data_IF_952472416295
#
_entry.id   IF_952472416295
#
_cell.length_a   1.000
_cell.length_b   1.000
_cell.length_c   1.000
_cell.angle_alpha   90.00
_cell.angle_beta   90.00
_cell.angle_gamma   90.00
#
_symmetry.space_group_name_H-M   'P 1'
#
loop_
_entity.id
_entity.type
_entity.pdbx_description
1 polymer ?
#
# COMPACT_ATOMS: atom_id res chain seq x y z
N UNK A 1 13.35 6.79 13.14
CA UNK A 1 14.05 5.98 14.30
C UNK A 1 15.42 6.46 13.73
N UNK A 2 16.90 6.98 14.91
CA UNK A 2 18.18 7.05 14.53
C UNK A 2 18.87 5.41 14.41
N UNK A 3 20.04 5.34 13.81
CA UNK A 3 20.24 4.41 13.75
C UNK A 3 21.26 3.71 15.30
N UNK A 4 21.18 4.25 16.20
CA UNK A 4 21.40 3.76 17.40
C UNK A 4 20.28 2.52 17.76
N UNK A 5 19.29 3.94 17.88
CA UNK A 5 17.89 2.75 18.28
C UNK A 5 17.40 1.43 17.05
N UNK A 6 17.64 1.73 16.21
CA UNK A 6 17.55 0.62 15.17
C UNK A 6 18.39 -0.49 15.85
N UNK A 7 19.81 -0.44 16.14
CA UNK A 7 20.54 -1.53 16.41
C UNK A 7 20.51 -1.92 17.59
N UNK A 8 19.81 -1.10 19.13
CA UNK A 8 19.51 -1.68 19.73
C UNK A 8 17.86 -2.57 19.66
N UNK A 9 16.78 -2.10 19.43
CA UNK A 9 15.58 -2.63 18.72
C UNK A 9 15.90 -3.95 17.83
N UNK A 10 16.63 -4.19 17.12
CA UNK A 10 17.12 -5.03 15.87
C UNK A 10 17.76 -6.19 16.90
N UNK A 11 19.11 -6.09 18.38
CA UNK A 11 19.14 -7.26 18.86
C UNK A 11 18.11 -7.48 20.15
N UNK A 12 17.06 -6.65 20.30
CA UNK A 12 16.36 -7.31 21.29
C UNK A 12 15.28 -8.09 20.55
N UNK A 13 15.11 -7.68 19.49
CA UNK A 13 14.36 -8.84 18.46
C UNK A 13 14.89 -10.16 17.55
N UNK A 14 16.61 -9.86 17.78
CA UNK A 14 16.96 -11.51 17.68
C UNK A 14 16.94 -12.14 19.39
N UNK A 15 17.17 -11.70 20.17
CA UNK A 15 17.17 -12.29 21.52
C UNK A 15 15.81 -12.78 21.83
N UNK A 16 14.39 -11.84 21.53
CA UNK A 16 13.05 -12.45 20.98
C UNK A 16 12.97 -14.08 20.53
N UNK A 17 13.53 -13.60 18.88
CA UNK A 17 13.50 -14.73 17.87
C UNK A 17 14.14 -15.96 19.02
N UNK A 18 15.53 -16.05 19.06
CA UNK A 18 16.50 -17.13 20.02
C UNK A 18 15.35 -17.79 20.94
N UNK A 19 15.03 -16.83 21.95
CA UNK A 19 13.85 -17.22 22.98
C UNK A 19 13.11 -17.99 22.61
N UNK A 20 12.48 -17.40 21.60
CA UNK A 20 11.19 -17.97 20.68
C UNK A 20 11.12 -19.89 20.09
N UNK A 21 12.69 -19.65 19.75
CA UNK A 21 12.92 -20.78 18.77
C UNK A 21 13.47 -21.67 20.15
N UNK A 22 14.21 -21.39 21.06
CA UNK A 22 14.70 -22.16 21.83
C UNK A 22 13.10 -22.99 23.02
N UNK A 23 12.70 -21.76 23.46
CA UNK A 23 10.91 -22.33 24.84
C UNK A 23 9.86 -22.64 23.47
N UNK A 24 9.82 -22.80 21.74
CA UNK A 24 8.81 -23.01 21.51
C UNK A 24 7.89 -24.49 21.82
N UNK A 25 8.50 -25.63 22.20
CA UNK A 25 8.23 -26.74 22.51
C UNK A 25 7.17 -26.53 23.78
N UNK A 26 7.00 -25.08 24.91
CA UNK A 26 6.25 -25.11 25.59
C UNK A 26 4.73 -23.53 25.16
N UNK A 27 4.72 -23.78 23.95
CA UNK A 27 3.86 -23.02 23.26
C UNK A 27 2.69 -23.44 22.50
N UNK A 28 1.48 -23.29 22.64
CA UNK A 28 0.41 -23.84 21.99
C UNK A 28 0.33 -23.82 20.47
N UNK A 29 0.19 -25.35 20.06
CA UNK A 29 0.26 -25.51 18.60
C UNK A 29 -0.79 -25.03 17.69
N UNK A 30 -1.86 -25.51 18.47
CA UNK A 30 -3.44 -25.29 18.01
C UNK A 30 -3.69 -23.83 18.73
N UNK A 31 -4.43 -22.77 18.21
CA UNK A 31 -5.05 -21.78 18.73
C UNK A 31 -6.24 -21.91 19.06
N UNK A 32 -6.34 -21.31 20.67
CA UNK A 32 -7.91 -21.65 21.52
C UNK A 32 -8.19 -20.38 21.02
N UNK A 33 -8.30 -19.27 20.39
CA UNK A 33 -9.03 -18.25 20.18
C UNK A 33 -10.27 -18.63 18.74
N UNK A 34 -11.38 -17.74 19.05
CA UNK A 34 -12.35 -17.54 18.13
C UNK A 34 -12.09 -16.67 16.82
N UNK A 35 -12.59 -17.35 15.77
CA UNK A 35 -12.70 -15.90 14.75
C UNK A 35 -13.50 -14.85 15.18
N UNK A 36 -12.37 -13.79 15.32
CA UNK A 36 -13.35 -12.00 15.58
C UNK A 36 -12.76 -12.21 16.62
N UNK A 37 -11.54 -12.60 17.61
CA UNK A 37 -11.22 -12.40 19.01
C UNK A 37 -10.49 -10.92 18.81
N UNK A 38 -9.66 -10.71 17.40
CA UNK A 38 -8.53 -9.19 18.00
C UNK A 38 -9.39 -8.56 17.73
N UNK A 39 -10.77 -8.30 16.45
CA UNK A 39 -11.37 -6.75 16.75
C UNK A 39 -11.41 -6.34 17.77
N UNK A 40 -12.40 -6.81 19.01
CA UNK A 40 -12.31 -5.81 20.42
C UNK A 40 -10.84 -5.35 21.19
N UNK A 41 -9.90 -6.27 20.89
CA UNK A 41 -8.79 -6.18 21.52
C UNK A 41 -7.62 -4.90 20.91
N UNK A 42 -7.93 -4.62 19.55
CA UNK A 42 -7.12 -3.41 18.68
C UNK A 42 -8.05 -2.18 18.51
N UNK A 43 -7.90 -1.14 18.73
CA UNK A 43 -8.72 0.01 18.32
C UNK A 43 -8.97 0.46 16.72
N UNK A 44 -10.13 0.91 17.20
CA UNK A 44 -10.72 1.05 15.73
C UNK A 44 -10.29 1.53 14.81
N UNK A 45 -9.16 2.81 15.05
CA UNK A 45 -8.26 3.41 14.04
C UNK A 45 -6.78 3.51 14.61
N UNK A 46 -6.15 4.26 14.02
CA UNK A 46 -4.74 4.24 13.94
C UNK A 46 -4.28 5.07 14.85
N UNK A 47 -3.40 4.70 16.13
CA UNK A 47 -3.08 5.71 17.11
C UNK A 47 -2.25 7.27 16.47
N UNK A 48 -3.37 8.49 16.91
CA UNK A 48 -2.96 9.91 16.85
C UNK A 48 -1.09 9.82 16.82
N UNK A 49 -0.78 9.77 18.20
CA UNK A 49 0.59 9.56 18.71
C UNK A 49 1.28 8.35 18.64
N UNK A 50 2.69 8.51 18.22
CA UNK A 50 3.47 7.35 19.16
C UNK A 50 3.20 6.78 20.05
N UNK A 51 3.14 4.94 19.53
CA UNK A 51 3.31 4.12 21.12
C UNK A 51 4.75 4.19 21.44
N UNK A 52 5.15 3.43 22.09
CA UNK A 52 6.42 2.67 22.90
C UNK A 52 6.76 1.53 22.00
N UNK A 53 8.15 0.97 21.77
CA UNK A 53 8.00 -0.51 21.52
C UNK A 53 8.07 -1.61 22.47
N UNK A 54 7.72 -1.46 23.82
CA UNK A 54 7.65 -1.94 24.94
C UNK A 54 6.28 -2.15 24.44
N UNK A 55 4.88 -1.14 24.45
CA UNK A 55 3.87 -1.54 23.94
C UNK A 55 3.46 -2.27 23.33
N UNK A 56 3.87 -1.68 22.03
CA UNK A 56 3.90 -2.97 21.02
C UNK A 56 4.63 -4.18 21.15
N UNK A 57 5.86 -4.30 21.48
CA UNK A 57 5.59 -5.84 22.10
C UNK A 57 5.18 -6.99 22.76
N UNK A 58 4.67 -6.20 23.51
CA UNK A 58 3.74 -7.01 24.69
C UNK A 58 2.52 -7.22 24.35
N UNK A 59 2.15 -6.43 23.37
CA UNK A 59 0.74 -6.52 22.29
C UNK A 59 1.17 -7.72 21.30
N UNK A 60 2.26 -8.06 20.82
CA UNK A 60 2.52 -8.99 20.25
C UNK A 60 2.51 -10.58 21.49
N UNK A 61 2.75 -9.93 21.98
CA UNK A 61 3.00 -11.58 22.94
C UNK A 61 1.41 -11.80 23.31
N UNK A 62 0.57 -10.78 23.80
CA UNK A 62 -0.63 -11.24 24.47
C UNK A 62 -2.07 -10.62 23.34
N UNK A 63 -1.54 -10.36 21.87
CA UNK A 63 -2.95 -10.58 21.22
C UNK A 63 -2.60 -11.11 19.89
N UNK A 64 -1.40 -10.99 19.35
CA UNK A 64 -1.34 -11.81 17.74
C UNK A 64 -0.23 -12.94 18.54
N UNK A 65 0.31 -13.42 19.42
CA UNK A 65 0.71 -14.83 19.70
C UNK A 65 0.22 -16.36 19.57
N UNK A 66 -1.29 -15.33 20.38
CA UNK A 66 -2.49 -16.73 20.72
C UNK A 66 -3.14 -17.07 19.46
N UNK A 67 -3.13 -16.50 18.05
CA UNK A 67 -3.46 -16.45 17.07
C UNK A 67 -2.58 -16.57 15.70
N UNK A 68 -1.46 -16.97 16.00
CA UNK A 68 -0.18 -16.66 15.27
C UNK A 68 -0.64 -17.56 14.37
N UNK A 69 -0.83 -19.08 14.29
CA UNK A 69 -0.88 -19.95 13.34
C UNK A 69 -2.13 -19.86 12.30
N UNK A 70 -2.98 -19.10 13.02
CA UNK A 70 -4.44 -18.40 12.79
C UNK A 70 -5.65 -18.25 13.72
N UNK A 71 -6.37 -17.22 13.89
CA UNK A 71 -6.64 -16.23 12.88
C UNK A 71 -5.78 -15.15 12.72
N UNK A 72 -5.09 -15.01 13.35
CA UNK A 72 -4.27 -13.33 14.01
C UNK A 72 -3.76 -12.77 12.57
N UNK A 73 -2.91 -13.17 11.41
CA UNK A 73 -2.53 -12.90 10.47
C UNK A 73 -3.88 -11.97 9.45
N UNK A 74 -4.70 -13.16 9.11
CA UNK A 74 -6.00 -12.66 8.74
C UNK A 74 -6.58 -11.79 8.90
N UNK A 75 -6.80 -11.59 10.72
CA UNK A 75 -7.52 -10.76 11.42
C UNK A 75 -7.11 -9.13 11.16
N UNK A 76 -5.95 -9.39 11.47
CA UNK A 76 -4.62 -8.09 11.95
C UNK A 76 -4.38 -7.58 10.08
N UNK A 77 -4.54 -8.26 9.14
CA UNK A 77 -4.41 -7.38 8.08
C UNK A 77 -5.67 -6.45 8.00
N UNK A 78 -6.86 -7.45 8.29
CA UNK A 78 -8.54 -6.39 8.17
C UNK A 78 -8.23 -5.55 8.65
N UNK A 79 -7.64 -5.37 10.06
CA UNK A 79 -7.92 -4.04 10.87
C UNK A 79 -6.35 -3.28 10.81
N UNK A 80 -5.42 -3.68 10.03
CA UNK A 80 -4.44 -2.67 8.91
C UNK A 80 -4.98 -1.71 8.15
N UNK A 81 -5.96 -2.75 7.14
CA UNK A 81 -6.68 -2.21 5.79
C UNK A 81 -7.50 -0.74 6.38
N UNK A 82 -8.50 -1.50 7.24
CA UNK A 82 -9.34 -0.61 7.52
C UNK A 82 -8.81 1.17 8.17
N UNK A 83 -7.54 0.61 9.24
CA UNK A 83 -6.85 1.57 9.72
C UNK A 83 -6.02 2.66 8.78
N UNK A 84 -5.49 1.99 7.94
CA UNK A 84 -4.98 2.66 6.55
C UNK A 84 -5.89 3.49 5.83
N UNK A 85 -7.26 2.99 5.43
CA UNK A 85 -8.67 3.21 4.25
C UNK A 85 -8.73 4.79 5.43
N UNK A 86 -9.05 4.63 6.67
CA UNK A 86 -9.34 5.71 7.53
C UNK A 86 -8.77 6.84 7.87
N UNK A 87 -7.25 6.59 7.56
CA UNK A 87 -6.04 7.46 7.62
C UNK A 87 -6.05 8.18 6.10
N UNK A 88 -6.27 7.42 4.91
CA UNK A 88 -6.91 8.13 3.61
C UNK A 88 -8.29 8.77 3.71
N UNK A 89 -9.12 8.42 4.72
CA UNK A 89 -10.50 8.83 4.55
C UNK A 89 -11.15 8.47 2.91
N UNK A 90 -10.79 7.13 2.58
CA UNK A 90 -11.20 6.05 1.66
C UNK A 90 -12.86 6.71 2.30
N UNK A 91 -13.92 6.11 1.00
CA UNK A 91 -15.27 6.23 0.78
C UNK A 91 -15.59 4.69 1.90
N UNK A 92 -16.49 5.10 2.68
CA UNK A 92 -16.90 3.12 3.33
C UNK A 92 -17.40 2.21 2.55
N UNK A 93 -17.67 2.32 1.42
CA UNK A 93 -17.60 1.05 0.51
C UNK A 93 -16.37 0.15 0.12
N UNK A 94 -14.97 1.18 0.43
CA UNK A 94 -13.75 0.64 0.11
C UNK A 94 -13.25 -0.46 2.01
N UNK A 95 -13.94 -0.13 2.62
CA UNK A 95 -13.45 -0.50 4.45
C UNK A 95 -14.61 -2.09 4.48
N UNK A 96 -13.19 -2.49 5.73
CA UNK A 96 -14.42 -4.06 5.89
C UNK A 96 -14.81 -3.88 6.94
N UNK A 97 -15.43 -2.57 7.40
CA UNK A 97 -16.87 -2.69 8.25
C UNK A 97 -17.79 -3.47 7.92
N UNK A 98 -18.66 -3.65 9.22
CA UNK A 98 -19.54 -4.35 8.74
C UNK A 98 -20.76 -4.01 7.95
N UNK A 99 -20.74 -3.25 7.61
CA UNK A 99 -21.86 -2.48 6.50
C UNK A 99 -21.49 -2.31 5.05
N UNK A 100 -20.61 -2.67 4.54
CA UNK A 100 -19.61 -2.41 3.54
C UNK A 100 -19.80 -3.22 2.87
N UNK A 101 -19.11 -4.07 1.26
CA UNK A 101 -19.10 -4.55 0.32
C UNK A 101 -17.85 -5.04 -0.41
N UNK A 102 -16.98 -3.85 0.28
CA UNK A 102 -15.64 -3.46 0.32
C UNK A 102 -14.81 -4.71 1.02
N UNK A 103 -13.57 -4.01 0.79
CA UNK A 103 -12.40 -4.29 1.58
C UNK A 103 -10.62 -4.12 0.95
N UNK A 104 -10.06 -4.63 1.91
CA UNK A 104 -9.02 -4.60 1.39
C UNK A 104 -7.44 -5.47 1.72
N UNK A 105 -6.56 -5.88 0.70
CA UNK A 105 -5.86 -6.84 0.75
C UNK A 105 -4.83 -6.14 0.68
N UNK A 106 -3.62 -7.02 1.83
CA UNK A 106 -1.60 -6.33 1.38
C UNK A 106 -1.48 -7.38 0.29
N UNK A 107 -1.10 -7.02 -0.91
CA UNK A 107 -0.15 -7.64 -2.00
C UNK A 107 1.36 -7.47 -2.34
N UNK A 108 1.92 -8.03 -2.58
CA UNK A 108 3.85 -7.84 -3.03
C UNK A 108 3.95 -6.38 -3.73
N UNK A 109 2.76 -6.01 -4.66
CA UNK A 109 3.64 -5.42 -5.77
C UNK A 109 2.37 -4.28 -6.11
N UNK A 110 2.21 -3.14 -6.46
CA UNK A 110 1.07 -2.55 -7.56
C UNK A 110 0.77 -3.30 -8.98
N UNK A 111 1.64 -3.80 -9.24
CA UNK A 111 1.88 -5.16 -10.36
C UNK A 111 0.95 -5.94 -10.56
N UNK A 112 1.18 -6.31 -8.97
CA UNK A 112 0.19 -7.17 -8.83
C UNK A 112 -1.19 -6.62 -8.58
N UNK A 113 -1.55 -5.62 -8.16
CA UNK A 113 -3.03 -5.37 -7.15
C UNK A 113 -3.47 -4.72 -8.71
N UNK A 114 -2.94 -4.30 -9.57
CA UNK A 114 -3.18 -4.00 -11.85
C UNK A 114 -3.48 -5.15 -12.17
N UNK A 115 -3.11 -6.31 -11.82
CA UNK A 115 -3.47 -7.82 -12.56
C UNK A 115 -4.44 -8.19 -11.59
N UNK A 116 -4.76 -7.76 -10.60
CA UNK A 116 -5.49 -8.77 -9.70
C UNK A 116 -7.07 -7.97 -10.08
N UNK A 117 -7.39 -6.57 -10.55
CA UNK A 117 -7.81 -5.62 -10.44
C UNK A 117 -8.44 -6.01 -12.30
N UNK A 118 -7.32 -6.16 -13.51
CA UNK A 118 -7.49 -6.60 -14.21
C UNK A 118 -8.82 -7.96 -14.58
N UNK A 119 -8.27 -8.71 -13.85
CA UNK A 119 -8.47 -10.21 -14.07
C UNK A 119 -9.65 -10.08 -13.60
N UNK A 120 -10.15 -9.38 -12.26
CA UNK A 120 -11.62 -9.27 -12.02
C UNK A 120 -12.62 -8.36 -12.75
N UNK A 121 -12.06 -7.36 -13.40
CA UNK A 121 -12.67 -6.80 -14.62
C UNK A 121 -13.01 -7.45 -15.51
N UNK A 122 -12.55 -8.57 -16.05
CA UNK A 122 -12.89 -9.04 -16.98
C UNK A 122 -13.58 -10.53 -17.18
N UNK A 123 -13.60 -11.13 -15.23
CA UNK A 123 -14.45 -12.09 -14.98
C UNK A 123 -15.79 -11.54 -14.60
N UNK A 124 -15.60 -9.55 -14.01
CA UNK A 124 -17.14 -9.75 -14.16
C UNK A 124 -17.93 -9.15 -15.65
N UNK A 125 -17.08 -8.75 -16.71
CA UNK A 125 -17.54 -8.33 -18.01
C UNK A 125 -18.25 -9.69 -18.43
N UNK A 126 -17.34 -11.18 -18.53
CA UNK A 126 -17.80 -12.41 -18.75
C UNK A 126 -18.99 -13.03 -18.19
N UNK A 127 -18.88 -12.99 -16.68
CA UNK A 127 -20.50 -12.69 -16.05
C UNK A 127 -21.40 -12.09 -16.36
N UNK A 128 -21.19 -10.98 -16.52
CA UNK A 128 -22.20 -10.02 -17.14
C UNK A 128 -22.93 -10.43 -18.44
N UNK A 129 -21.97 -10.70 -19.46
CA UNK A 129 -22.25 -11.50 -21.32
C UNK A 129 -23.05 -12.92 -21.00
N UNK A 130 -22.44 -13.58 -20.19
CA UNK A 130 -22.76 -14.66 -20.09
C UNK A 130 -24.22 -15.01 -19.47
N UNK A 131 -24.58 -13.80 -18.46
CA UNK A 131 -26.01 -13.69 -18.04
C UNK A 131 -27.14 -12.93 -18.85
N UNK A 132 -26.56 -12.09 -19.69
CA UNK A 132 -27.24 -11.48 -21.01
C UNK A 132 -27.47 -12.50 -22.17
N UNK A 133 -26.65 -13.26 -22.58
CA UNK A 133 -26.43 -14.40 -23.67
C UNK A 133 -25.97 -15.60 -23.15
N UNK A 134 -26.74 -16.46 -22.43
CA UNK A 134 -26.42 -17.95 -22.01
C UNK A 134 -25.62 -18.83 -23.05
N UNK A 135 -26.16 -18.92 -24.26
CA UNK A 135 -25.24 -19.38 -25.57
C UNK A 135 -24.04 -18.94 -25.50
N UNK A 136 -23.40 -17.71 -25.33
CA UNK A 136 -22.05 -17.89 -25.49
C UNK A 136 -21.17 -18.91 -24.36
N UNK A 137 -20.27 -19.38 -24.82
CA UNK A 137 -19.51 -19.58 -24.48
C UNK A 137 -18.23 -18.96 -23.68
N UNK A 138 -17.24 -19.16 -21.93
CA UNK A 138 -16.60 -18.25 -21.73
C UNK A 138 -15.16 -18.21 -22.46
N UNK A 139 -14.92 -18.90 -23.58
CA UNK A 139 -14.09 -19.27 -24.08
C UNK A 139 -14.22 -17.88 -25.52
N UNK A 140 -15.58 -18.28 -25.85
CA UNK A 140 -16.32 -17.30 -27.16
C UNK A 140 -16.15 -15.45 -26.90
N UNK A 141 -16.48 -15.45 -25.46
CA UNK A 141 -16.13 -14.18 -25.29
C UNK A 141 -14.89 -13.63 -24.87
N UNK A 142 -14.19 -13.84 -24.22
CA UNK A 142 -12.48 -14.18 -24.03
C UNK A 142 -11.68 -13.90 -25.28
N UNK A 143 -12.39 -14.23 -26.38
CA UNK A 143 -11.78 -14.38 -27.90
C UNK A 143 -11.86 -13.00 -28.59
N UNK A 144 -12.85 -12.25 -27.80
CA UNK A 144 -13.21 -10.97 -27.95
C UNK A 144 -13.00 -9.77 -27.28
N UNK A 145 -12.26 -10.26 -26.09
CA UNK A 145 -11.78 -9.52 -24.54
C UNK A 145 -10.25 -9.48 -25.12
N UNK A 146 -9.84 -8.80 -26.40
CA UNK A 146 -8.41 -9.17 -26.63
C UNK A 146 -7.96 -7.46 -26.15
N UNK A 147 -6.63 -7.35 -25.83
CA UNK A 147 -6.23 -6.18 -25.17
C UNK A 147 -5.78 -5.43 -26.43
N UNK A 148 -6.97 -4.47 -27.30
CA UNK A 148 -6.09 -3.72 -28.65
C UNK A 148 -6.34 -2.17 -28.24
N UNK A 149 -7.67 -1.97 -27.16
CA UNK A 149 -7.70 -1.17 -26.22
C UNK A 149 -8.63 -1.52 -25.45
N UNK A 150 -8.04 -0.93 -23.81
CA UNK A 150 -9.15 -2.13 -23.00
C UNK A 150 -10.56 -1.72 -22.55
N UNK A 151 -11.76 -1.99 -22.25
CA UNK A 151 -12.57 -1.52 -21.49
C UNK A 151 -12.24 -1.30 -20.01
N UNK A 152 -10.99 -1.21 -19.84
CA UNK A 152 -10.95 -0.94 -18.23
C UNK A 152 -9.67 0.53 -18.78
N UNK A 153 -9.96 1.26 -17.19
CA UNK A 153 -8.90 2.15 -17.56
C UNK A 153 -8.27 2.16 -15.95
N UNK A 154 -6.79 2.45 -15.98
CA UNK A 154 -5.90 2.53 -15.35
C UNK A 154 -5.89 4.43 -14.97
N UNK A 155 -6.17 4.91 -13.80
CA UNK A 155 -5.58 6.29 -13.89
C UNK A 155 -4.90 6.20 -12.72
N UNK A 156 -3.70 6.93 -13.00
CA UNK A 156 -2.32 7.27 -11.89
C UNK A 156 -2.56 8.44 -11.53
N UNK A 157 -1.97 7.99 -9.98
CA UNK A 157 -2.06 9.25 -9.13
C UNK A 157 -0.49 9.76 -8.70
N UNK A 158 0.17 10.33 -9.20
CA UNK A 158 1.63 10.53 -9.49
C UNK A 158 2.23 9.68 -10.26
N UNK A 159 2.14 9.50 -11.75
CA UNK A 159 3.34 8.89 -12.57
C UNK A 159 4.06 8.69 -12.66
N UNK A 160 5.52 8.02 -12.58
CA UNK A 160 6.22 7.49 -12.43
C UNK A 160 7.51 8.28 -13.14
N UNK A 161 7.54 9.01 -14.11
CA UNK A 161 8.72 9.87 -15.13
C UNK A 161 8.28 11.65 -14.30
N UNK A 162 7.00 11.90 -13.72
CA UNK A 162 6.67 13.51 -13.69
C UNK A 162 5.89 13.53 -12.09
N UNK A 163 5.65 12.83 -12.14
CA UNK A 163 4.22 12.82 -10.58
C UNK A 163 3.19 13.74 -11.35
N UNK A 164 2.89 13.43 -12.52
CA UNK A 164 1.54 13.86 -12.86
C UNK A 164 0.00 13.07 -12.36
N UNK A 165 -0.66 13.59 -12.38
CA UNK A 165 -2.06 13.10 -11.90
C UNK A 165 -3.38 13.48 -12.69
N UNK A 166 -4.12 12.26 -12.87
CA UNK A 166 -5.14 12.30 -14.25
C UNK A 166 -6.39 12.46 -13.21
N UNK A 167 -6.73 13.41 -14.13
CA UNK A 167 -8.29 13.73 -12.80
C UNK A 167 -9.31 12.89 -13.21
N UNK A 168 -9.66 12.34 -12.24
CA UNK A 168 -10.20 11.28 -11.60
C UNK A 168 -11.98 11.68 -11.70
N UNK A 169 -12.23 12.69 -11.53
CA UNK A 169 -13.39 13.84 -11.76
C UNK A 169 -13.90 13.87 -13.27
N UNK A 170 -13.53 14.03 -14.03
CA UNK A 170 -13.60 13.68 -15.34
C UNK A 170 -13.89 12.54 -15.89
N UNK A 171 -12.72 11.92 -15.07
CA UNK A 171 -12.39 10.17 -16.04
C UNK A 171 -13.53 9.50 -15.53
N UNK A 172 -13.88 9.38 -14.22
CA UNK A 172 -14.96 9.04 -13.38
C UNK A 172 -16.41 8.64 -13.68
N UNK A 173 -16.65 9.49 -14.07
CA UNK A 173 -18.27 9.67 -14.42
C UNK A 173 -18.31 9.05 -15.41
N UNK A 174 -17.20 9.07 -17.11
CA UNK A 174 -17.18 8.66 -18.11
C UNK A 174 -17.25 6.63 -18.08
N UNK A 175 -16.42 6.22 -16.90
CA UNK A 175 -16.10 4.56 -16.37
C UNK A 175 -17.56 4.53 -16.21
N UNK A 176 -17.87 4.94 -14.87
CA UNK A 176 -19.54 4.70 -14.33
C UNK A 176 -20.34 4.49 -15.39
N UNK A 177 -20.86 5.38 -16.62
CA UNK A 177 -21.82 5.71 -17.67
C UNK A 177 -21.34 5.12 -18.30
N UNK A 178 -20.18 4.03 -18.66
CA UNK A 178 -19.98 3.15 -19.77
C UNK A 178 -19.88 1.75 -18.99
N UNK A 179 -19.92 1.61 -17.79
CA UNK A 179 -19.42 0.29 -17.15
C UNK A 179 -18.13 0.02 -17.29
N UNK A 180 -16.91 0.74 -17.60
CA UNK A 180 -15.84 0.46 -17.27
C UNK A 180 -15.33 0.39 -15.92
N UNK A 181 -14.35 -0.77 -16.00
CA UNK A 181 -13.65 -0.77 -14.24
C UNK A 181 -12.47 0.22 -14.20
N UNK A 182 -12.57 1.07 -13.47
CA UNK A 182 -11.46 1.83 -12.52
C UNK A 182 -10.77 1.35 -11.47
N UNK A 183 -9.59 1.24 -12.24
CA UNK A 183 -7.91 1.51 -11.02
C UNK A 183 -7.89 2.52 -11.13
N UNK A 184 -7.17 3.07 -10.03
CA UNK A 184 -6.62 3.98 -9.82
C UNK A 184 -5.36 3.79 -9.00
N UNK A 185 -4.10 3.94 -9.74
CA UNK A 185 -2.81 3.52 -9.17
C UNK A 185 -2.53 4.93 -8.96
N UNK A 186 -1.97 4.63 -7.33
CA UNK A 186 -1.75 5.62 -6.57
C UNK A 186 -0.03 4.95 -5.57
N UNK A 187 0.57 4.35 -6.49
CA UNK A 187 1.50 3.44 -5.99
C UNK A 187 2.36 4.18 -4.94
N UNK A 188 2.98 5.48 -5.51
CA UNK A 188 3.97 6.56 -4.76
C UNK A 188 2.98 7.59 -4.27
N UNK A 189 2.28 8.38 -4.95
CA UNK A 189 1.48 9.60 -4.30
C UNK A 189 0.73 9.46 -3.30
N UNK A 190 -0.06 8.02 -2.63
CA UNK A 190 -0.82 7.66 -2.54
C UNK A 190 -0.49 7.35 -1.14
N UNK A 191 0.10 7.67 -0.41
CA UNK A 191 1.03 7.95 1.31
C UNK A 191 0.84 9.39 1.07
N UNK A 192 1.29 10.22 0.30
CA UNK A 192 1.15 11.31 0.65
C UNK A 192 -0.88 12.07 1.08
N UNK A 193 -2.07 10.95 1.00
CA UNK A 193 -3.08 11.49 1.07
C UNK A 193 -3.56 11.28 2.42
N UNK A 194 -2.53 10.57 3.24
CA UNK A 194 -2.96 10.75 4.76
C UNK A 194 -2.86 12.45 5.29
N UNK A 195 -2.34 13.10 4.24
CA UNK A 195 -2.29 14.53 4.87
C UNK A 195 -2.97 15.22 4.29
N UNK A 196 -4.34 16.04 5.01
CA UNK A 196 -5.24 16.55 4.82
C UNK A 196 -5.24 17.35 3.42
N UNK A 197 -3.89 18.15 3.71
CA UNK A 197 -3.51 18.91 2.20
C UNK A 197 -3.03 19.16 0.92
N UNK A 198 -2.85 17.03 1.23
CA UNK A 198 -3.01 16.50 0.37
C UNK A 198 -3.98 15.77 -0.50
N UNK A 199 -4.69 15.75 0.47
CA UNK A 199 -6.32 14.57 0.58
C UNK A 199 -6.55 15.40 -1.17
N UNK A 200 -7.59 16.14 -1.49
CA UNK A 200 -7.87 16.86 -2.66
C UNK A 200 -8.06 16.02 -4.00
N UNK A 201 -6.23 15.88 -4.12
CA UNK A 201 -5.39 15.30 -5.30
C UNK A 201 -6.31 13.66 -5.35
N UNK A 202 -6.97 12.85 -4.54
CA UNK A 202 -7.70 11.84 -4.67
C UNK A 202 -9.40 12.08 -4.59
N UNK A 203 -9.40 13.21 -4.91
CA UNK A 203 -11.21 13.44 -4.62
C UNK A 203 -11.41 13.00 -6.30
N UNK A 204 -12.42 12.07 -6.85
CA UNK A 204 -12.74 10.99 -7.80
C UNK A 204 -12.62 9.87 -7.26
N UNK A 205 -12.20 9.36 -6.20
CA UNK A 205 -11.70 7.86 -6.10
C UNK A 205 -13.13 7.24 -5.45
N UNK A 206 -14.06 7.86 -5.22
CA UNK A 206 -15.38 7.28 -4.69
C UNK A 206 -16.49 7.13 -6.35
N UNK A 207 -15.74 7.23 -7.65
CA UNK A 207 -15.79 6.64 -9.03
C UNK A 207 -15.41 4.98 -9.43
N UNK A 208 -14.12 4.76 -8.37
CA UNK A 208 -13.19 3.98 -8.78
C UNK A 208 -13.65 2.78 -8.20
N UNK A 209 -13.57 1.63 -9.22
CA UNK A 209 -14.08 -0.23 -7.97
C UNK A 209 -12.70 -0.79 -7.38
N UNK A 210 -11.55 0.14 -7.69
CA UNK A 210 -10.61 -0.39 -6.87
C UNK A 210 -9.37 0.78 -6.89
N UNK A 211 -8.88 0.86 -5.50
CA UNK A 211 -7.68 1.65 -5.64
C UNK A 211 -6.25 1.10 -5.16
N UNK A 212 -4.87 0.96 -5.58
CA UNK A 212 -4.05 0.75 -4.82
C UNK A 212 -2.98 2.08 -4.48
N UNK A 213 -2.32 2.04 -3.42
CA UNK A 213 -1.18 2.08 -3.36
C UNK A 213 0.50 1.64 -2.11
N UNK A 214 1.30 2.18 -2.64
CA UNK A 214 2.26 1.41 -1.71
C UNK A 214 3.23 1.86 -0.66
N UNK A 215 2.87 0.87 0.40
CA UNK A 215 3.44 2.09 1.69
C UNK A 215 4.96 1.65 1.68
N UNK A 216 5.64 0.52 1.05
CA UNK A 216 7.07 0.28 0.64
C UNK A 216 7.85 1.58 0.06
N UNK A 217 6.91 2.39 -0.74
CA UNK A 217 7.37 3.44 -1.29
C UNK A 217 7.67 5.07 -0.27
N UNK A 218 6.66 4.94 0.10
CA UNK A 218 6.86 6.32 0.96
C UNK A 218 5.97 6.53 2.22
N UNK A 219 5.70 5.25 2.86
CA UNK A 219 5.03 5.16 3.76
C UNK A 219 5.92 4.33 5.16
N UNK A 220 7.61 4.33 5.18
CA UNK A 220 8.22 3.66 5.95
C UNK A 220 8.03 2.11 5.90
N UNK A 221 6.97 1.33 5.28
CA UNK A 221 7.29 -0.04 5.56
C UNK A 221 8.14 -0.81 4.43
N UNK A 222 9.07 -1.70 4.81
CA UNK A 222 10.35 -2.28 4.20
C UNK A 222 8.98 -2.62 3.11
N UNK A 223 9.75 -3.25 2.15
CA UNK A 223 9.43 -4.46 1.04
C UNK A 223 9.28 -5.50 1.48
N UNK A 224 8.27 -6.33 0.89
CA UNK A 224 7.39 -5.73 -0.05
C UNK A 224 6.11 -5.60 0.49
N UNK A 225 5.39 -3.99 -0.14
CA UNK A 225 3.55 -3.97 0.91
C UNK A 225 2.87 -2.87 -0.39
N UNK A 226 1.91 -3.59 -1.24
CA UNK A 226 1.20 -3.15 -1.84
C UNK A 226 0.01 -3.03 -1.14
N UNK A 227 -0.56 -2.09 -0.82
CA UNK A 227 -2.36 -2.10 -0.37
C UNK A 227 -3.38 -1.64 -1.11
N UNK A 228 -4.20 -2.79 -1.35
CA UNK A 228 -5.19 -2.40 -2.55
C UNK A 228 -6.74 -2.63 -1.86
N UNK A 229 -7.43 -1.76 -2.26
CA UNK A 229 -9.03 -1.58 -1.75
C UNK A 229 -9.24 -1.80 -2.95
N UNK A 230 -11.04 -2.53 -2.70
CA UNK A 230 -12.04 -2.71 -3.45
C UNK A 230 -13.29 -2.68 -3.07
N UNK A 231 -14.31 -1.98 -3.97
CA UNK A 231 -15.51 -1.79 -3.51
C UNK A 231 -16.59 -2.76 -3.39
N UNK A 232 -16.18 -3.66 -3.87
CA UNK A 232 -17.15 -5.05 -3.98
C UNK A 232 -15.86 -6.36 -4.28
N UNK A 233 -15.98 -6.72 -2.89
CA UNK A 233 -15.74 -8.33 -2.68
C UNK A 233 -15.65 -9.07 -3.48
N UNK A 234 -16.59 -9.10 -3.80
CA UNK A 234 -17.39 -10.55 -4.56
C UNK A 234 -16.70 -10.42 -6.14
N UNK A 235 -16.37 -9.26 -6.56
CA UNK A 235 -15.43 -8.97 -8.12
C UNK A 235 -14.61 -9.92 -7.57
N UNK A 236 -13.37 -9.76 -6.51
CA UNK A 236 -12.31 -10.53 -6.47
C UNK A 236 -12.70 -11.79 -6.23
N UNK A 237 -13.61 -12.26 -5.45
CA UNK A 237 -13.00 -13.46 -5.25
C UNK A 237 -14.14 -14.33 -6.15
N UNK A 238 -14.94 -13.68 -6.63
CA UNK A 238 -15.53 -14.51 -8.25
C UNK A 238 -14.61 -14.50 -9.20
N UNK A 239 -13.75 -13.97 -9.24
CA UNK A 239 -12.24 -13.95 -10.57
C UNK A 239 -11.02 -15.40 -9.47
N UNK A 240 -11.33 -15.19 -8.57
CA UNK A 240 -9.76 -16.18 -7.77
C UNK A 240 -10.46 -17.14 -6.68
N UNK A 241 -11.85 -17.91 -6.69
CA UNK A 241 -12.21 -18.83 -5.84
C UNK A 241 -11.72 -20.12 -6.39
N UNK A 242 -11.44 -20.71 -5.35
CA UNK A 242 -10.44 -21.80 -4.96
C UNK A 242 -11.21 -22.61 -3.85
N UNK A 243 -11.52 -23.26 -4.37
CA UNK A 243 -12.24 -24.40 -3.36
C UNK A 243 -11.32 -25.99 -3.01
N UNK A 244 -10.38 -26.25 -2.30
CA UNK A 244 -9.37 -27.66 -2.43
C UNK A 244 -10.50 -28.37 -1.24
N UNK A 245 -10.23 -29.50 -1.66
CA UNK A 245 -11.08 -29.93 -0.73
C UNK A 245 -10.14 -30.06 0.63
N UNK A 246 -8.96 -30.34 1.03
CA UNK A 246 -7.73 -29.87 1.90
C UNK A 246 -7.90 -28.75 2.64
N UNK A 247 -8.56 -27.33 1.96
CA UNK A 247 -8.45 -26.02 3.07
C UNK A 247 -9.90 -25.73 3.19
N UNK A 248 -10.66 -26.64 3.26
CA UNK A 248 -12.09 -26.30 3.62
C UNK A 248 -11.96 -26.48 5.20
N UNK A 249 -12.56 -25.79 5.96
CA UNK A 249 -13.05 -25.33 7.48
C UNK A 249 -13.95 -24.80 7.46
N UNK A 250 -14.63 -25.37 9.11
CA UNK A 250 -15.86 -24.77 9.40
C UNK A 250 -16.16 -22.91 9.28
N UNK A 251 -15.52 -22.34 8.90
CA UNK A 251 -15.98 -21.04 9.40
C UNK A 251 -15.50 -20.27 7.67
N UNK A 252 -15.69 -21.18 6.56
CA UNK A 252 -14.97 -20.72 5.22
C UNK A 252 -16.39 -19.82 4.81
N UNK A 253 -17.65 -20.14 4.87
CA UNK A 253 -18.92 -19.64 4.72
C UNK A 253 -19.51 -18.57 6.30
N UNK A 254 -18.67 -18.53 7.13
CA UNK A 254 -19.09 -17.88 8.45
C UNK A 254 -19.67 -16.61 7.78
N UNK A 255 -18.45 -15.87 7.15
CA UNK A 255 -18.59 -14.33 6.80
C UNK A 255 -17.74 -13.89 7.86
N UNK A 256 -17.31 -14.35 8.76
CA UNK A 256 -16.82 -13.43 9.81
C UNK A 256 -15.44 -12.98 9.76
N UNK A 257 -14.93 -13.72 8.89
CA UNK A 257 -13.26 -14.04 8.44
C UNK A 257 -13.03 -13.44 7.16
N UNK A 258 -12.49 -12.82 6.62
CA UNK A 258 -11.67 -12.34 5.20
C UNK A 258 -11.21 -13.79 4.81
N UNK A 259 -11.24 -14.11 3.81
CA UNK A 259 -10.36 -15.25 3.19
C UNK A 259 -9.58 -14.98 2.14
N UNK A 260 -8.27 -14.51 2.35
CA UNK A 260 -7.41 -13.62 1.34
C UNK A 260 -7.18 -14.71 0.29
N UNK A 261 -7.10 -16.01 0.57
CA UNK A 261 -6.56 -16.68 -0.60
C UNK A 261 -7.33 -17.01 -2.22
N UNK A 262 -8.77 -15.86 -1.59
CA UNK A 262 -9.27 -15.67 -2.98
C UNK A 262 -9.01 -14.09 -3.78
N UNK A 263 -8.26 -13.36 -2.89
CA UNK A 263 -7.91 -11.66 -3.47
C UNK A 263 -6.39 -11.33 -4.03
N UNK A 264 -5.80 -12.55 -4.14
CA UNK A 264 -4.64 -12.00 -4.33
C UNK A 264 -4.10 -13.50 -5.64
N UNK A 265 -3.28 -13.49 -6.31
CA UNK A 265 -2.23 -14.29 -6.89
C UNK A 265 -1.62 -15.84 -6.07
N UNK A 266 -1.08 -15.91 -5.52
CA UNK A 266 -0.60 -16.75 -4.62
C UNK A 266 -1.29 -17.65 -3.43
N UNK A 267 -1.04 -18.57 -3.45
CA UNK A 267 -2.38 -19.37 -1.90
C UNK A 267 -1.77 -19.23 -0.89
N UNK A 268 -0.34 -19.19 -0.64
CA UNK A 268 0.55 -18.84 0.72
C UNK A 268 0.91 -16.83 0.90
N UNK A 269 0.73 -16.71 1.91
CA UNK A 269 0.64 -15.64 2.78
C UNK A 269 1.95 -15.65 3.24
N UNK A 270 2.94 -14.44 3.54
CA UNK A 270 3.24 -13.83 4.49
C UNK A 270 2.82 -12.83 5.70
N UNK A 271 2.57 -12.69 6.77
CA UNK A 271 2.29 -11.88 7.51
C UNK A 271 2.53 -10.24 7.30
N UNK A 272 2.60 -10.19 6.29
CA UNK A 272 2.21 -9.05 5.90
C UNK A 272 1.74 -7.36 6.93
N UNK A 273 1.08 -7.80 7.08
CA UNK A 273 0.15 -6.52 8.01
C UNK A 273 0.93 -6.25 9.61
N UNK A 274 1.82 -7.10 10.10
CA UNK A 274 2.60 -7.51 11.22
C UNK A 274 3.65 -5.97 11.18
N UNK A 275 4.33 -6.08 10.38
CA UNK A 275 5.37 -5.00 9.93
C UNK A 275 4.26 -3.13 10.05
N UNK A 276 3.17 -3.70 9.08
CA UNK A 276 2.12 -2.06 8.98
C UNK A 276 2.33 -1.81 9.89
N UNK A 277 1.51 -2.95 11.32
CA UNK A 277 1.36 -3.04 12.88
C UNK A 277 2.16 -1.68 13.18
N UNK A 278 3.81 -2.17 13.44
CA UNK A 278 4.23 -1.93 13.66
C UNK A 278 4.84 -0.51 13.96
N UNK A 279 4.71 0.16 12.05
CA UNK A 279 5.38 1.57 11.70
C UNK A 279 4.15 1.69 12.35
N UNK A 280 2.80 1.92 11.84
CA UNK A 280 1.54 2.59 12.35
C UNK A 280 1.58 2.92 14.20
N UNK A 281 1.93 2.01 14.82
CA UNK A 281 2.30 2.49 16.32
C UNK A 281 3.24 3.24 16.48
N UNK A 282 4.08 2.95 15.97
CA UNK A 282 5.77 3.54 15.79
C UNK A 282 5.90 4.51 15.69
N UNK A 283 4.94 5.31 14.82
CA UNK A 283 5.10 6.51 14.55
C UNK A 283 3.82 7.22 14.79
N UNK A 284 2.69 6.71 14.63
CA UNK A 284 1.50 7.53 15.14
C UNK A 284 0.74 7.96 13.67
N UNK A 285 -0.15 8.50 13.82
CA UNK A 285 -0.68 9.08 12.45
C UNK A 285 -0.25 10.47 12.05
N UNK A 286 0.59 11.10 13.30
CA UNK A 286 0.95 12.58 13.02
C UNK A 286 2.66 12.67 12.64
N UNK A 287 3.65 11.86 13.45
CA UNK A 287 4.80 11.11 13.23
C UNK A 287 5.01 10.88 11.36
N UNK A 288 3.64 10.05 10.94
CA UNK A 288 4.05 9.57 9.76
C UNK A 288 3.71 10.99 8.56
N UNK A 289 2.48 11.64 9.15
CA UNK A 289 2.28 13.17 8.17
C UNK A 289 3.49 13.86 8.13
N UNK A 290 4.23 13.50 9.30
CA UNK A 290 4.97 14.65 9.96
C UNK A 290 6.10 14.33 8.88
N UNK A 291 6.57 12.56 9.22
CA UNK A 291 7.19 11.69 7.59
C UNK A 291 7.63 12.85 5.98
N UNK A 292 5.92 12.35 5.67
CA UNK A 292 5.56 12.84 4.34
C UNK A 292 5.65 14.52 4.25
N UNK A 293 5.67 15.32 5.15
CA UNK A 293 5.46 16.86 4.95
C UNK A 293 6.80 17.22 4.98
N UNK A 294 8.23 16.45 5.36
CA UNK A 294 9.65 16.94 5.50
C UNK A 294 9.94 17.95 5.59
N UNK A 295 9.95 18.69 6.72
CA UNK A 295 10.74 19.88 6.65
C UNK A 295 10.26 21.09 5.95
N UNK A 296 10.92 22.44 5.70
CA UNK A 296 10.71 23.45 4.93
C UNK A 296 11.83 22.88 3.60
N UNK A 297 11.29 24.23 2.24
CA UNK A 297 11.91 23.52 1.14
C UNK A 297 13.10 24.19 1.23
N UNK A 298 13.79 25.10 2.02
CA UNK A 298 14.61 25.76 2.07
C UNK A 298 16.07 25.31 1.91
N UNK A 299 15.83 23.62 2.09
CA UNK A 299 17.13 22.54 1.98
C UNK A 299 17.73 22.48 0.66
N UNK A 300 16.24 22.29 0.14
CA UNK A 300 16.16 21.39 -1.17
C UNK A 300 16.62 22.87 -2.96
N UNK A 301 16.00 23.98 -1.87
CA UNK A 301 16.11 25.36 -2.82
C UNK A 301 17.54 25.70 -2.36
N UNK A 302 18.07 25.53 -1.42
CA UNK A 302 19.51 25.99 -1.06
C UNK A 302 20.28 25.06 -2.07
N UNK A 303 20.10 23.89 -1.87
CA UNK A 303 20.92 22.52 -2.92
C UNK A 303 21.00 22.98 -4.27
N UNK A 304 19.89 23.14 -4.89
CA UNK A 304 19.64 23.78 -6.42
C UNK A 304 20.60 24.66 -6.84
N UNK A 305 20.42 25.84 -5.58
CA UNK A 305 20.95 26.99 -6.15
C UNK A 305 22.83 26.64 -6.23
N UNK A 306 23.59 26.11 -5.05
CA UNK A 306 24.72 25.53 -4.95
C UNK A 306 25.11 24.73 -6.07
N UNK A 307 24.03 23.44 -6.72
CA UNK A 307 24.76 22.72 -7.73
C UNK A 307 24.46 23.53 -9.08
N UNK A 308 23.67 24.58 -9.28
CA UNK A 308 23.52 25.50 -10.39
C UNK A 308 24.80 26.26 -10.67
N UNK A 309 24.60 26.98 -9.52
CA UNK A 309 25.79 27.72 -9.15
C UNK A 309 27.36 27.26 -9.26
N UNK A 310 27.90 25.98 -9.25
CA UNK A 310 28.87 25.11 -9.52
C UNK A 310 29.06 24.80 -10.98
N UNK A 311 28.31 24.97 -11.97
CA UNK A 311 28.05 24.41 -13.20
C UNK A 311 28.86 24.04 -13.31
N UNK A 312 28.88 22.67 -12.41
CA UNK A 312 29.08 21.20 -13.41
C UNK A 312 28.20 20.53 -13.87
N UNK A 313 27.33 20.50 -13.37
CA UNK A 313 25.71 19.94 -13.61
C UNK A 313 24.82 20.87 -14.05
N UNK A 314 23.59 20.62 -13.70
CA UNK A 314 22.56 21.73 -14.07
C UNK A 314 21.07 20.84 -14.22
N UNK A 315 20.79 21.06 -12.80
CA UNK A 315 19.82 20.61 -12.39
C UNK A 315 18.05 21.93 -12.81
N UNK A 316 16.87 20.94 -13.00
CA UNK A 316 15.53 21.94 -13.14
C UNK A 316 14.68 21.66 -11.48
N UNK A 317 14.56 22.47 -10.95
CA UNK A 317 13.54 22.17 -10.02
C UNK A 317 12.27 22.13 -10.20
N UNK A 318 11.02 21.26 -9.67
CA UNK A 318 9.83 21.45 -9.93
C UNK A 318 8.98 21.50 -8.89
N UNK A 319 7.82 22.57 -8.96
CA UNK A 319 6.84 22.31 -7.50
C UNK A 319 6.28 21.00 -7.47
N UNK A 320 6.33 20.35 -6.89
CA UNK A 320 4.42 19.68 -6.49
C UNK A 320 4.00 20.39 -5.65
N UNK A 321 3.35 21.32 -6.44
CA UNK A 321 2.61 22.37 -4.98
C UNK A 321 3.53 23.02 -4.38
N UNK A 322 3.26 22.88 -2.62
CA UNK A 322 4.19 23.32 -2.29
C UNK A 322 5.49 22.84 -1.75
N UNK A 323 6.05 21.76 -2.36
CA UNK A 323 6.85 21.06 -2.23
C UNK A 323 7.70 21.34 -3.45
N UNK A 324 9.31 21.54 -3.26
CA UNK A 324 10.48 22.32 -3.82
C UNK A 324 11.01 20.68 -4.01
N UNK A 325 11.25 20.05 -5.33
CA UNK A 325 11.96 19.00 -5.63
C UNK A 325 13.20 19.30 -6.76
N UNK A 326 14.01 18.50 -6.81
CA UNK A 326 14.90 18.83 -7.32
C UNK A 326 15.04 17.59 -8.70
N UNK A 327 14.49 18.05 -9.98
CA UNK A 327 14.55 17.36 -11.22
C UNK A 327 15.91 16.67 -11.84
N UNK A 328 16.45 15.18 -11.54
CA UNK A 328 17.34 15.15 -12.39
C UNK A 328 17.24 14.13 -13.47
N UNK A 329 16.96 15.07 -14.28
CA UNK A 329 16.83 13.91 -15.43
C UNK A 329 17.88 14.02 -16.67
N UNK A 330 18.12 12.70 -17.06
CA UNK A 330 19.19 11.99 -18.15
C UNK A 330 18.53 11.95 -19.43
N UNK A 331 19.01 13.32 -20.08
CA UNK A 331 17.86 13.55 -21.78
C UNK A 331 19.14 13.45 -23.16
N UNK A 332 20.43 13.89 -22.50
CA UNK A 332 21.12 14.27 -23.42
C UNK A 332 21.99 12.48 -24.22
N UNK A 333 22.38 12.41 -25.66
CA UNK A 333 22.04 11.01 -26.01
C UNK A 333 23.79 10.54 -25.78
N UNK A 334 25.17 11.49 -25.54
CA UNK A 334 26.04 11.53 -25.01
C UNK A 334 26.76 10.79 -23.46
N UNK A 335 25.19 11.08 -22.76
CA UNK A 335 25.42 10.91 -21.13
C UNK A 335 25.55 9.11 -20.90
N UNK A 336 26.88 9.12 -20.59
CA UNK A 336 27.44 7.69 -19.95
C UNK A 336 26.94 7.71 -18.19
N UNK A 337 26.98 6.36 -18.15
CA UNK A 337 26.81 6.03 -16.64
C UNK A 337 27.81 6.73 -15.82
N UNK A 338 29.32 6.87 -16.33
CA UNK A 338 30.52 7.47 -15.60
C UNK A 338 30.18 9.06 -14.96
N UNK A 339 28.88 9.76 -15.99
CA UNK A 339 28.71 11.09 -15.99
C UNK A 339 27.52 10.86 -15.11
N UNK A 340 27.14 10.24 -14.72
CA UNK A 340 25.52 9.94 -13.47
C UNK A 340 26.22 9.91 -12.46
N UNK A 341 27.22 8.66 -12.30
CA UNK A 341 28.04 8.36 -10.99
C UNK A 341 28.73 10.09 -10.52
N UNK A 342 29.47 10.68 -11.51
CA UNK A 342 30.27 11.84 -10.82
C UNK A 342 28.92 13.09 -10.67
N UNK A 343 27.52 13.49 -10.88
CA UNK A 343 26.70 13.73 -10.84
C UNK A 343 26.52 13.57 -9.69
N UNK A 344 26.26 11.97 -9.20
CA UNK A 344 25.65 12.10 -7.94
C UNK A 344 26.98 12.36 -6.73
N UNK A 345 27.83 11.99 -6.99
CA UNK A 345 29.21 12.03 -5.99
C UNK A 345 29.21 13.52 -5.75
N UNK A 346 29.00 14.67 -6.78
CA UNK A 346 28.76 15.99 -6.93
C UNK A 346 28.10 16.48 -5.81
N UNK A 347 26.50 15.86 -6.20
CA UNK A 347 25.44 16.25 -5.23
C UNK A 347 25.51 16.04 -3.63
N UNK A 348 26.50 14.97 -3.46
CA UNK A 348 26.08 14.55 -1.83
C UNK A 348 27.08 15.28 -1.49
N UNK A 349 28.13 16.00 -2.37
CA UNK A 349 29.15 16.57 -1.58
C UNK A 349 28.54 17.71 -0.94
N UNK A 350 27.65 18.47 -2.08
CA UNK A 350 27.16 19.90 -1.99
C UNK A 350 26.00 20.11 -0.60
N UNK A 351 25.28 18.36 -0.87
CA UNK A 351 24.14 18.31 -0.06
C UNK A 351 24.71 18.18 1.58
N UNK A 352 26.05 17.63 1.65
CA UNK A 352 26.78 17.26 2.60
C UNK A 352 27.52 18.92 3.33
N UNK A 353 27.34 19.78 2.46
CA UNK A 353 27.64 21.12 3.09
C UNK A 353 26.51 22.01 3.20
N UNK A 354 25.46 21.74 2.45
CA UNK A 354 24.04 22.60 2.81
C UNK A 354 23.49 22.29 3.82
N UNK A 355 24.16 21.01 4.67
CA UNK A 355 23.02 19.83 5.67
C UNK A 355 23.79 20.68 6.78
N UNK A 356 25.26 20.62 6.63
CA UNK A 356 26.25 21.20 7.89
C UNK A 356 25.95 22.47 8.10
N UNK A 357 25.94 23.51 6.98
CA UNK A 357 25.41 25.06 7.56
C UNK A 357 24.18 25.13 8.11
N UNK A 358 22.64 24.43 8.12
CA UNK A 358 21.74 24.07 8.76
C UNK A 358 22.08 23.92 10.45
N UNK A 359 23.33 23.49 10.98
CA UNK A 359 23.74 23.05 11.56
C UNK A 359 24.24 23.84 12.50
N UNK A 360 24.76 25.11 11.92
CA UNK A 360 25.37 25.93 12.76
C UNK A 360 24.49 27.38 12.88
#
# INVERSE_FOLDING_TARGET
MNASEFRRRGKEMVDYMANYMEGIEGRQVYPDVEPGYLRPLIPAAAPQEPDTFEDIINDVEKIIMPGAASPACTELETVMMDWLGKMLELPKAFLNEKAGEGGGVIQGSASEATLVALLAARTKVIHRLQAASPELTQAAIMEKLVAYSSDQMVATLGTTTCCSFDNLLEVGPICNKEDIWLHVDAAYAGSAFICPEFRHLLNGVEFADSFNFNPHKWLLVNFDCSAMWVKKRTDLTGAFRLDPTYLKHSHQDSGLITDYRHWQIPLGRRFRSLKMWFVFRMYGVKGLQAYIRKGSNKVNEALLQRINSAKKIHLVPCHLRDKFVLRFAICSRTVESAHVQRAWEHIKELAADVLRAERE
#
